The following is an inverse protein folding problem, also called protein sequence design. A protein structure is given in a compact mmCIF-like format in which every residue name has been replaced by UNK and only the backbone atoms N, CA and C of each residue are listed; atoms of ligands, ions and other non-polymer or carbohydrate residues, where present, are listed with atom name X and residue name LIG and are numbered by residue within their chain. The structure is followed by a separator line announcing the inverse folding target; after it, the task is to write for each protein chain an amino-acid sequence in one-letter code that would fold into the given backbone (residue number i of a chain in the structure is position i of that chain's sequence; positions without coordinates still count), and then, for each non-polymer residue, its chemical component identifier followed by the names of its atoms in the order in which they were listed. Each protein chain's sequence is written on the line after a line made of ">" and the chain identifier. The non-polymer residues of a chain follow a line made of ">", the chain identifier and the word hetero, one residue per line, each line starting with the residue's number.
data_IF_123512224849
#
_entry.id   IF_123512224849
#
_cell.length_a   1.000
_cell.length_b   1.000
_cell.length_c   1.000
_cell.angle_alpha   90.00
_cell.angle_beta   90.00
_cell.angle_gamma   90.00
#
_symmetry.space_group_name_H-M   'P 1'
#
loop_
_entity.id
_entity.type
_entity.pdbx_description
1 polymer ?
#
# COMPACT_ATOMS: atom_id res chain seq x y z
N UNK A 1 38.94 3.27 -23.27
CA UNK A 1 39.75 2.57 -22.15
C UNK A 1 39.62 3.72 -20.82
N UNK A 2 38.13 3.23 -20.63
CA UNK A 2 38.21 4.03 -18.71
C UNK A 2 38.82 3.24 -17.82
N UNK A 3 39.61 3.56 -16.95
CA UNK A 3 40.64 3.28 -16.37
C UNK A 3 39.51 2.91 -14.97
N UNK A 4 40.04 1.51 -14.32
CA UNK A 4 39.64 1.05 -12.93
C UNK A 4 40.36 2.05 -11.88
N UNK A 5 39.25 2.46 -11.00
CA UNK A 5 39.53 2.93 -10.03
C UNK A 5 39.32 1.68 -8.92
N UNK A 6 40.41 1.09 -8.47
CA UNK A 6 40.64 -0.32 -7.24
C UNK A 6 40.43 0.49 -6.20
N UNK A 7 39.10 1.23 -5.45
CA UNK A 7 38.74 1.63 -4.11
C UNK A 7 38.62 0.03 -3.72
N UNK A 8 39.24 -0.60 -2.82
CA UNK A 8 39.09 -2.03 -2.16
C UNK A 8 38.15 -1.82 -1.00
N UNK A 9 36.74 -2.27 -1.39
CA UNK A 9 35.44 -2.59 -0.59
C UNK A 9 36.27 -3.25 0.65
N UNK A 10 35.73 -2.79 1.60
CA UNK A 10 35.62 -3.23 3.34
C UNK A 10 35.21 -4.91 2.90
N UNK A 11 36.26 -5.48 3.43
CA UNK A 11 35.83 -7.09 4.06
C UNK A 11 34.28 -6.64 4.40
N UNK A 12 33.76 -7.69 4.00
CA UNK A 12 32.18 -8.22 4.28
C UNK A 12 32.42 -8.87 5.51
N UNK A 13 32.58 -8.21 6.76
CA UNK A 13 31.88 -8.54 8.31
C UNK A 13 30.39 -9.05 8.10
N UNK A 14 30.91 -10.40 8.30
CA UNK A 14 29.42 -11.51 8.32
C UNK A 14 29.35 -11.36 9.75
N UNK A 15 28.31 -11.35 10.41
CA UNK A 15 27.71 -11.40 11.70
C UNK A 15 27.36 -10.09 13.04
N UNK A 16 27.03 -9.29 12.46
CA UNK A 16 26.06 -8.45 13.29
C UNK A 16 24.35 -8.43 12.75
N UNK A 17 24.20 -9.31 13.32
CA UNK A 17 22.46 -9.38 13.50
C UNK A 17 22.05 -8.03 13.67
N UNK A 18 21.48 -7.09 13.19
CA UNK A 18 21.00 -5.55 13.49
C UNK A 18 19.84 -6.22 14.45
N UNK A 19 19.75 -5.18 16.04
CA UNK A 19 18.40 -5.64 16.09
C UNK A 19 17.16 -4.55 16.57
N UNK A 20 16.13 -5.07 16.91
CA UNK A 20 15.25 -3.77 17.18
C UNK A 20 15.39 -3.03 17.92
N UNK A 21 15.22 -1.69 17.64
CA UNK A 21 16.04 -0.42 17.97
C UNK A 21 17.22 0.18 17.86
N UNK A 22 18.30 -0.74 16.96
CA UNK A 22 19.74 -0.25 16.26
C UNK A 22 19.23 0.93 15.26
N UNK A 23 19.79 1.54 14.94
CA UNK A 23 19.87 2.75 14.33
C UNK A 23 21.36 2.58 12.88
N UNK A 24 20.98 2.43 12.02
CA UNK A 24 22.48 2.66 10.72
C UNK A 24 22.26 4.24 9.93
N UNK A 25 22.94 4.86 9.96
CA UNK A 25 23.03 6.09 9.19
C UNK A 25 23.57 6.43 8.11
N UNK A 26 23.10 6.58 6.86
CA UNK A 26 23.89 6.68 5.64
C UNK A 26 23.82 8.65 5.50
N UNK A 27 24.37 8.40 4.25
CA UNK A 27 24.78 10.34 4.23
C UNK A 27 23.29 11.04 3.94
N UNK A 28 22.29 10.37 3.32
CA UNK A 28 21.18 10.97 3.02
C UNK A 28 19.97 10.56 3.91
N UNK A 29 20.18 10.02 5.47
CA UNK A 29 19.63 9.60 6.20
C UNK A 29 20.11 8.90 6.89
N UNK A 30 18.45 7.49 7.71
CA UNK A 30 18.80 6.92 8.39
C UNK A 30 18.09 5.56 8.31
N UNK A 31 18.50 4.18 8.41
CA UNK A 31 17.80 3.10 8.63
C UNK A 31 17.52 2.80 10.48
N UNK A 32 16.40 2.23 10.57
CA UNK A 32 15.93 1.69 11.93
C UNK A 32 15.37 0.66 11.88
N UNK A 33 15.97 -0.28 12.34
CA UNK A 33 15.69 -1.78 13.18
C UNK A 33 14.32 -1.76 13.89
N UNK A 34 13.13 -2.50 13.77
CA UNK A 34 12.00 -2.86 14.20
C UNK A 34 11.94 -4.25 14.50
N UNK A 35 12.63 -5.36 14.14
CA UNK A 35 13.00 -6.61 14.21
C UNK A 35 14.25 -7.31 13.30
N UNK A 36 14.90 -8.14 14.31
CA UNK A 36 14.72 -9.32 14.37
C UNK A 36 13.91 -9.54 16.02
N UNK A 37 13.35 -10.16 16.42
CA UNK A 37 12.42 -10.33 17.76
C UNK A 37 11.13 -9.23 17.49
N UNK A 38 9.91 -9.12 17.39
CA UNK A 38 9.25 -7.98 16.58
C UNK A 38 8.38 -7.68 17.94
N UNK A 39 9.20 -6.91 18.53
CA UNK A 39 8.41 -5.81 19.75
C UNK A 39 7.76 -4.79 19.25
N UNK A 40 6.41 -4.86 20.25
CA UNK A 40 5.12 -3.91 20.40
C UNK A 40 5.36 -2.30 20.06
N UNK A 41 5.14 -1.60 19.26
CA UNK A 41 5.38 -0.30 18.91
C UNK A 41 4.31 0.36 19.30
N UNK A 42 2.85 -0.05 19.28
CA UNK A 42 2.16 1.18 20.18
C UNK A 42 1.64 1.76 19.65
N UNK A 43 2.04 2.00 18.16
CA UNK A 43 1.07 2.97 17.51
C UNK A 43 -0.08 1.87 16.66
N UNK A 44 -1.22 2.48 16.23
CA UNK A 44 -2.11 1.81 15.51
C UNK A 44 -2.03 1.28 14.54
N UNK A 45 -2.51 0.01 14.49
CA UNK A 45 -2.18 -0.56 13.18
C UNK A 45 -2.67 -0.12 11.81
N UNK A 46 -2.20 -0.17 10.61
CA UNK A 46 -2.60 0.06 10.05
C UNK A 46 -1.95 -0.61 8.17
N UNK A 47 -2.76 -0.64 7.34
CA UNK A 47 -1.86 -1.73 6.56
C UNK A 47 -2.68 -1.98 5.13
N UNK A 48 -3.04 -1.06 4.17
CA UNK A 48 -3.35 -1.36 2.98
C UNK A 48 -2.96 -2.14 1.67
N UNK A 49 -1.83 -2.61 1.92
CA UNK A 49 -0.93 -3.56 1.03
C UNK A 49 -1.26 -5.15 1.74
N UNK A 50 -1.98 -5.34 2.38
CA UNK A 50 -2.39 -6.50 3.08
C UNK A 50 -3.65 -7.05 2.31
N UNK A 51 -3.24 -8.11 1.38
CA UNK A 51 -4.34 -8.94 0.66
C UNK A 51 -5.40 -9.42 0.84
N UNK A 52 -5.04 -11.06 1.43
CA UNK A 52 -6.01 -11.86 1.94
C UNK A 52 -5.82 -11.84 3.68
N UNK A 53 -6.51 -11.65 4.67
CA UNK A 53 -6.02 -12.05 6.09
C UNK A 53 -7.04 -13.27 6.51
N UNK A 54 -6.74 -14.33 7.10
CA UNK A 54 -7.55 -15.38 7.96
C UNK A 54 -6.83 -16.20 9.10
N UNK A 55 -7.58 -16.83 9.60
CA UNK A 55 -7.27 -17.44 10.52
C UNK A 55 -5.69 -17.95 11.12
N UNK A 56 -5.32 -18.50 10.01
CA UNK A 56 -3.92 -19.53 9.18
C UNK A 56 -2.77 -18.33 9.08
N UNK A 57 -3.41 -18.10 7.72
CA UNK A 57 -2.04 -17.01 6.95
C UNK A 57 -3.08 -15.22 7.04
N UNK A 58 -1.41 -14.76 6.00
CA UNK A 58 -1.86 -13.53 5.65
C UNK A 58 -0.99 -13.31 4.43
N UNK A 59 -1.57 -12.24 3.73
CA UNK A 59 -0.90 -12.13 2.05
C UNK A 59 -0.45 -11.05 2.31
N UNK A 60 0.57 -10.37 2.31
CA UNK A 60 1.33 -9.59 2.00
C UNK A 60 1.81 -9.18 0.52
N UNK A 61 2.17 -7.78 0.20
CA UNK A 61 2.72 -6.79 -1.42
C UNK A 61 1.79 -7.54 -2.01
N UNK A 62 -0.04 -8.09 -2.29
CA UNK A 62 -0.64 -7.90 -3.37
C UNK A 62 -1.92 -7.29 -2.31
N UNK A 63 -1.71 -6.30 -2.53
CA UNK A 63 -3.59 -5.36 -2.06
C UNK A 63 -4.37 -5.58 -3.22
N UNK A 64 -5.53 -5.08 -2.49
CA UNK A 64 -6.89 -5.07 -3.77
C UNK A 64 -6.65 -4.56 -4.60
N UNK A 65 -7.23 -4.29 -6.13
CA UNK A 65 -7.44 -3.58 -7.10
C UNK A 65 -8.41 -2.41 -6.59
N UNK A 66 -7.85 -1.09 -6.69
CA UNK A 66 -8.63 -0.11 -6.42
C UNK A 66 -9.35 0.73 -7.49
N UNK A 67 -10.63 1.08 -6.85
CA UNK A 67 -11.81 1.77 -7.99
C UNK A 67 -10.86 2.62 -8.64
N UNK A 68 -10.24 3.90 -8.18
CA UNK A 68 -9.41 4.65 -8.49
C UNK A 68 -8.32 4.54 -10.13
N UNK A 69 -7.96 2.74 -9.95
CA UNK A 69 -7.49 2.71 -11.08
C UNK A 69 -8.14 2.00 -12.44
N UNK A 70 -9.39 1.85 -12.26
CA UNK A 70 -10.27 2.12 -13.49
C UNK A 70 -10.93 3.42 -13.35
N UNK A 71 -10.93 4.40 -12.52
CA UNK A 71 -11.24 5.66 -12.85
C UNK A 71 -10.57 6.18 -13.84
N UNK A 72 -9.11 6.10 -13.48
CA UNK A 72 -7.99 6.58 -14.59
C UNK A 72 -8.20 6.00 -15.40
N UNK A 73 -8.04 4.42 -16.02
CA UNK A 73 -8.30 3.80 -17.17
C UNK A 73 -9.02 4.48 -18.26
N UNK A 74 -10.05 4.32 -17.77
CA UNK A 74 -11.53 4.87 -18.54
C UNK A 74 -12.23 6.29 -18.19
N UNK A 75 -12.30 6.54 -16.88
CA UNK A 75 -12.58 7.89 -16.72
C UNK A 75 -12.27 9.17 -17.52
N UNK A 76 -10.58 9.09 -17.06
CA UNK A 76 -9.39 10.11 -17.34
C UNK A 76 -9.45 10.23 -19.23
N UNK A 77 -9.50 9.30 -20.05
CA UNK A 77 -9.61 9.63 -21.37
C UNK A 77 -11.55 10.18 -21.86
N UNK A 78 -12.09 9.64 -20.85
CA UNK A 78 -13.55 9.64 -21.40
C UNK A 78 -13.85 11.67 -20.75
N UNK A 79 -13.45 11.86 -19.60
CA UNK A 79 -12.96 13.38 -19.27
C UNK A 79 -12.65 14.15 -20.26
N UNK A 80 -11.18 13.49 -20.51
CA UNK A 80 -10.52 14.26 -21.26
C UNK A 80 -11.22 14.51 -22.81
N UNK A 81 -11.58 13.71 -23.85
CA UNK A 81 -12.45 14.05 -24.59
C UNK A 81 -13.84 14.66 -24.90
N UNK A 82 -14.40 14.52 -23.68
CA UNK A 82 -15.84 15.27 -22.82
C UNK A 82 -15.12 16.76 -23.08
N UNK A 83 -14.27 16.86 -22.44
CA UNK A 83 -13.76 18.39 -22.23
C UNK A 83 -13.32 19.16 -23.13
N UNK A 84 -12.71 18.25 -24.42
CA UNK A 84 -12.14 18.96 -25.63
C UNK A 84 -13.54 18.93 -26.50
N UNK A 85 -14.17 18.14 -26.46
CA UNK A 85 -15.45 18.39 -27.31
C UNK A 85 -16.59 19.22 -26.87
N UNK A 86 -16.84 19.28 -25.63
CA UNK A 86 -17.93 20.21 -25.21
C UNK A 86 -17.23 21.29 -24.17
N UNK A 87 -16.80 21.29 -22.91
CA UNK A 87 -16.59 22.29 -22.26
C UNK A 87 -15.33 23.31 -23.16
N UNK A 88 -14.32 22.94 -24.02
CA UNK A 88 -13.50 23.91 -24.70
C UNK A 88 -14.29 24.75 -25.32
N UNK A 89 -15.38 24.45 -26.07
CA UNK A 89 -16.01 25.13 -27.19
C UNK A 89 -17.42 25.80 -26.46
N UNK A 90 -17.43 25.46 -25.09
CA UNK A 90 -18.25 26.07 -24.21
C UNK A 90 -17.80 27.67 -23.62
N UNK A 91 -16.41 27.11 -23.25
CA UNK A 91 -15.63 28.11 -22.19
C UNK A 91 -15.33 29.26 -23.33
N UNK A 92 -14.92 28.48 -25.18
CA UNK A 92 -14.57 29.79 -26.25
C UNK A 92 -16.20 30.44 -26.73
N UNK A 93 -17.18 30.15 -26.59
CA UNK A 93 -18.66 30.69 -26.56
C UNK A 93 -18.55 31.94 -25.12
N UNK A 94 -18.40 31.21 -24.54
CA UNK A 94 -18.28 32.04 -22.62
C UNK A 94 -17.65 33.21 -23.12
N UNK A 95 -16.43 33.51 -23.69
CA UNK A 95 -15.48 34.07 -23.95
C UNK A 95 -16.12 35.47 -24.53
N UNK A 96 -16.30 34.86 -25.99
CA UNK A 96 -17.51 35.91 -26.50
C UNK A 96 -18.27 36.74 -26.32
N UNK A 97 -19.40 36.12 -25.22
CA UNK A 97 -20.35 36.45 -24.19
C UNK A 97 -19.50 37.61 -23.46
N UNK A 98 -18.56 37.37 -22.71
CA UNK A 98 -17.58 37.88 -22.08
C UNK A 98 -17.62 39.61 -22.67
N UNK A 99 -17.01 39.45 -23.72
CA UNK A 99 -16.79 40.71 -25.42
C UNK A 99 -17.99 41.33 -25.38
N UNK A 100 -19.06 40.89 -25.11
CA UNK A 100 -19.73 41.66 -24.92
C UNK A 100 -20.90 41.48 -26.45
N UNK A 101 -20.52 40.27 -27.15
CA UNK A 101 -20.71 40.01 -28.73
C UNK A 101 -21.74 39.03 -28.71
N UNK A 102 -22.86 39.38 -29.97
CA UNK A 102 -24.06 39.25 -30.01
C UNK A 102 -24.69 37.41 -29.66
N UNK A 103 -25.93 37.01 -29.14
CA UNK A 103 -26.21 35.58 -29.41
C UNK A 103 -25.09 34.45 -30.55
N UNK A 104 -25.50 35.21 -31.58
CA UNK A 104 -25.17 34.51 -33.01
C UNK A 104 -24.09 34.22 -33.04
N UNK A 105 -23.04 35.22 -32.70
CA UNK A 105 -21.50 35.28 -32.57
C UNK A 105 -21.29 34.27 -31.72
N UNK A 106 -21.38 34.59 -30.69
CA UNK A 106 -21.60 33.20 -29.73
C UNK A 106 -22.13 31.86 -30.05
N UNK A 107 -23.17 31.35 -30.39
CA UNK A 107 -23.13 30.51 -31.02
C UNK A 107 -22.65 30.04 -32.22
N UNK A 108 -21.65 30.73 -33.10
CA UNK A 108 -20.77 30.24 -34.17
C UNK A 108 -20.11 30.09 -33.94
N UNK A 109 -19.26 30.71 -32.81
CA UNK A 109 -18.11 30.33 -31.83
C UNK A 109 -17.97 28.91 -31.50
N UNK A 110 -19.13 28.56 -30.77
CA UNK A 110 -19.29 27.39 -30.05
C UNK A 110 -19.40 25.98 -31.31
N UNK A 111 -19.90 26.63 -32.23
CA UNK A 111 -20.36 25.17 -33.26
C UNK A 111 -18.90 25.03 -33.85
N UNK A 112 -18.32 26.44 -34.23
CA UNK A 112 -17.10 26.26 -35.43
C UNK A 112 -15.93 25.69 -34.01
N UNK A 113 -15.71 26.00 -32.97
CA UNK A 113 -14.97 25.28 -32.15
C UNK A 113 -14.98 23.91 -31.85
N UNK A 114 -16.59 23.45 -31.58
CA UNK A 114 -16.98 22.21 -31.93
C UNK A 114 -16.24 21.19 -32.86
N UNK A 115 -16.59 21.53 -34.08
CA UNK A 115 -16.72 21.00 -35.22
C UNK A 115 -14.90 21.13 -35.57
N UNK A 116 -14.30 21.81 -35.24
CA UNK A 116 -13.00 21.39 -35.28
C UNK A 116 -12.13 20.58 -34.11
N UNK A 117 -12.81 20.19 -33.06
CA UNK A 117 -12.44 19.96 -31.85
C UNK A 117 -13.01 18.83 -31.67
N UNK A 118 -14.17 18.03 -32.50
CA UNK A 118 -14.72 16.84 -31.99
C UNK A 118 -14.14 15.74 -32.86
N UNK A 119 -13.42 15.92 -33.75
CA UNK A 119 -12.45 14.68 -34.41
C UNK A 119 -11.44 14.71 -33.77
N UNK A 120 -10.67 15.36 -33.22
CA UNK A 120 -8.81 15.68 -32.85
C UNK A 120 -9.55 14.96 -30.89
N UNK A 121 -10.85 15.23 -30.17
CA UNK A 121 -11.17 14.44 -29.47
C UNK A 121 -11.30 12.84 -29.33
N UNK A 122 -11.95 12.48 -30.25
CA UNK A 122 -12.29 11.10 -30.48
C UNK A 122 -10.62 10.35 -30.71
N UNK A 123 -10.11 11.40 -31.45
CA UNK A 123 -8.71 10.28 -31.47
C UNK A 123 -7.62 10.33 -30.74
N UNK A 124 -7.60 11.43 -29.87
CA UNK A 124 -6.88 11.50 -28.68
C UNK A 124 -7.54 10.89 -27.20
N UNK A 125 -9.00 10.63 -27.43
CA UNK A 125 -9.93 10.03 -26.63
C UNK A 125 -9.51 8.55 -26.60
N UNK A 126 -9.26 8.33 -27.67
CA UNK A 126 -9.45 6.67 -27.90
C UNK A 126 -8.23 5.87 -27.95
N UNK A 127 -7.37 6.94 -28.21
CA UNK A 127 -5.66 6.44 -28.42
C UNK A 127 -4.83 6.82 -26.44
N UNK A 128 -5.69 7.70 -25.73
CA UNK A 128 -4.81 7.40 -24.40
C UNK A 128 -5.89 6.35 -24.07
N UNK A 129 -6.93 6.00 -24.39
CA UNK A 129 -7.54 4.79 -24.26
C UNK A 129 -6.87 3.09 -24.42
N UNK A 130 -6.66 3.63 -25.67
CA UNK A 130 -5.90 2.60 -25.70
C UNK A 130 -4.60 2.28 -25.12
N UNK A 131 -4.18 3.06 -24.33
CA UNK A 131 -2.63 3.22 -23.84
C UNK A 131 -3.12 2.49 -22.46
N UNK A 132 -3.67 3.33 -22.09
CA UNK A 132 -3.73 2.56 -20.46
C UNK A 132 -4.49 1.56 -20.57
N UNK A 133 -5.07 1.05 -21.23
CA UNK A 133 -5.73 -0.33 -21.39
C UNK A 133 -4.48 -1.37 -21.81
N UNK A 134 -4.02 -1.05 -22.41
CA UNK A 134 -2.91 -1.84 -22.89
C UNK A 134 -1.70 -1.91 -21.38
N UNK A 135 -1.24 -0.90 -20.78
CA UNK A 135 -0.78 -0.63 -19.54
C UNK A 135 -1.37 -1.63 -17.96
N UNK A 136 -2.52 -1.27 -18.54
CA UNK A 136 -3.33 -1.87 -17.70
C UNK A 136 -3.36 -3.63 -17.85
N UNK A 137 -3.41 -4.11 -19.15
CA UNK A 137 -3.40 -5.40 -19.10
C UNK A 137 -2.04 -6.30 -19.22
N UNK A 138 -0.81 -5.33 -19.06
CA UNK A 138 0.30 -5.65 -18.85
C UNK A 138 0.77 -5.65 -17.59
N UNK A 139 0.10 -4.57 -16.75
CA UNK A 139 0.34 -4.59 -15.13
C UNK A 139 -0.45 -5.76 -14.32
N UNK A 140 -1.55 -6.40 -15.06
CA UNK A 140 -2.50 -6.80 -15.00
C UNK A 140 -2.20 -8.48 -14.43
N UNK A 141 -1.20 -8.94 -15.97
CA UNK A 141 -0.39 -10.40 -16.37
C UNK A 141 0.87 -10.29 -15.65
N UNK A 142 1.57 -9.34 -15.03
CA UNK A 142 2.17 -9.29 -14.28
C UNK A 142 2.05 -9.96 -12.79
N UNK A 143 0.90 -9.31 -12.38
CA UNK A 143 0.36 -9.18 -10.81
C UNK A 143 -0.12 -10.67 -11.03
N UNK A 144 -0.71 -11.45 -11.91
CA UNK A 144 -1.03 -12.62 -12.02
C UNK A 144 0.14 -13.83 -11.31
N UNK A 145 1.65 -13.33 -12.16
CA UNK A 145 2.49 -14.13 -12.05
C UNK A 145 3.07 -14.13 -10.67
N UNK A 146 2.97 -12.92 -9.82
CA UNK A 146 3.69 -12.65 -8.34
C UNK A 146 2.93 -13.72 -7.61
N UNK A 147 4.13 -14.15 -7.12
CA UNK A 147 3.73 -14.87 -5.36
C UNK A 147 3.64 -13.94 -4.30
N UNK A 148 2.48 -13.49 -3.81
CA UNK A 148 2.60 -12.69 -2.62
C UNK A 148 3.85 -13.34 -1.30
N UNK A 149 4.01 -12.76 -0.59
CA UNK A 149 4.74 -12.98 0.75
C UNK A 149 3.97 -13.30 1.81
N UNK A 150 3.99 -14.60 2.15
CA UNK A 150 2.25 -15.28 2.99
C UNK A 150 3.47 -15.39 4.34
N UNK A 151 2.34 -15.19 5.09
CA UNK A 151 2.79 -14.61 6.64
C UNK A 151 1.78 -16.40 7.59
N UNK A 152 2.27 -17.14 8.27
CA UNK A 152 1.78 -17.87 8.92
C UNK A 152 1.80 -18.06 10.58
N UNK A 153 0.87 -17.35 10.79
CA UNK A 153 0.68 -17.15 12.31
C UNK A 153 0.75 -18.41 13.27
N UNK A 154 -0.03 -19.88 12.81
CA UNK A 154 0.31 -20.89 13.48
C UNK A 154 1.47 -21.18 13.58
N UNK A 155 1.84 -21.63 12.53
CA UNK A 155 3.73 -21.64 12.11
C UNK A 155 5.01 -21.06 12.45
N UNK A 156 4.52 -19.41 13.13
CA UNK A 156 5.26 -18.54 13.17
C UNK A 156 6.19 -18.38 12.26
N UNK A 157 6.29 -18.33 10.94
CA UNK A 157 6.66 -18.15 9.64
C UNK A 157 6.82 -17.54 8.72
N UNK A 158 7.65 -17.11 7.90
CA UNK A 158 6.89 -16.31 6.97
C UNK A 158 7.76 -16.88 5.38
N UNK A 159 7.02 -17.08 4.64
CA UNK A 159 7.31 -17.70 3.22
C UNK A 159 7.71 -16.64 1.75
N UNK A 160 8.51 -16.92 1.46
CA UNK A 160 9.47 -15.79 0.92
C UNK A 160 9.63 -16.56 -0.60
N UNK A 161 8.96 -15.91 -1.76
CA UNK A 161 9.12 -16.66 -3.13
C UNK A 161 10.41 -15.33 -3.77
N UNK A 162 11.65 -15.76 -3.32
CA UNK A 162 12.40 -14.79 -4.54
C UNK A 162 12.46 -14.64 -6.27
N UNK A 163 12.53 -13.39 -6.98
CA UNK A 163 12.54 -14.06 -8.28
C UNK A 163 13.17 -14.59 -9.08
N UNK A 164 12.51 -15.67 -9.62
CA UNK A 164 13.40 -16.45 -10.24
C UNK A 164 13.45 -17.91 -9.30
N UNK A 165 13.25 -17.93 -8.38
CA UNK A 165 13.13 -18.79 -7.72
C UNK A 165 12.13 -20.31 -7.78
N UNK A 166 12.60 -21.13 -8.06
CA UNK A 166 11.48 -22.23 -8.08
C UNK A 166 10.56 -23.01 -7.02
N UNK A 167 12.06 -22.40 -5.38
CA UNK A 167 10.95 -23.34 -4.46
C UNK A 167 10.85 -22.15 -3.02
N UNK A 168 9.88 -21.79 -2.59
CA UNK A 168 9.58 -21.02 -1.39
C UNK A 168 10.81 -21.71 -0.55
N UNK A 169 11.25 -20.03 0.43
CA UNK A 169 12.16 -19.88 1.26
C UNK A 169 10.81 -19.71 2.78
N UNK A 170 11.23 -20.69 3.67
CA UNK A 170 10.54 -20.37 5.10
C UNK A 170 11.49 -19.60 5.87
N UNK A 171 11.11 -18.56 6.67
CA UNK A 171 11.89 -17.61 7.46
C UNK A 171 10.95 -18.25 8.61
N UNK A 172 12.00 -18.33 9.98
CA UNK A 172 10.86 -18.24 11.26
C UNK A 172 11.07 -16.62 11.68
N UNK A 173 9.75 -16.41 12.28
CA UNK A 173 8.88 -15.02 12.30
C UNK A 173 9.49 -14.38 13.17
N UNK A 174 10.62 -14.70 14.38
CA UNK A 174 11.14 -14.09 15.20
C UNK A 174 12.71 -13.66 14.86
N UNK A 175 13.09 -14.70 13.41
CA UNK A 175 14.53 -14.16 12.53
C UNK A 175 14.00 -12.94 12.04
N UNK A 176 12.84 -12.77 11.21
CA UNK A 176 12.78 -11.91 10.49
C UNK A 176 13.35 -10.54 10.81
N UNK A 177 13.69 -9.78 9.82
CA UNK A 177 14.37 -8.46 9.96
C UNK A 177 13.19 -7.39 9.44
N UNK A 178 12.80 -6.57 10.15
CA UNK A 178 11.84 -5.73 9.66
C UNK A 178 12.54 -3.87 9.55
N UNK A 179 12.71 -3.26 8.91
CA UNK A 179 13.34 -1.73 9.20
C UNK A 179 12.18 -1.05 8.56
N UNK A 180 12.46 0.38 8.93
CA UNK A 180 12.02 1.48 8.50
C UNK A 180 13.12 2.48 7.84
N UNK A 181 13.22 3.04 6.70
CA UNK A 181 14.20 3.86 6.31
C UNK A 181 13.71 5.54 6.44
N UNK A 182 14.19 5.84 6.46
CA UNK A 182 14.04 7.70 6.60
C UNK A 182 15.14 8.23 5.59
N UNK A 183 15.00 9.12 4.35
CA UNK A 183 16.05 9.58 3.44
C UNK A 183 15.67 11.09 3.45
N UNK A 184 16.28 11.75 3.04
CA UNK A 184 16.20 13.86 3.28
C UNK A 184 16.94 13.63 1.66
N UNK A 185 16.56 14.18 0.54
CA UNK A 185 17.09 15.16 -0.44
C UNK A 185 16.59 16.29 -0.80
N UNK A 186 17.32 17.02 -1.07
CA UNK A 186 17.61 18.80 -1.18
C UNK A 186 17.33 18.77 -2.43
N UNK A 187 15.74 19.46 -2.91
CA UNK A 187 15.64 19.63 -4.62
C UNK A 187 15.20 21.18 -4.78
N UNK A 188 14.89 21.81 -5.50
CA UNK A 188 15.24 23.39 -6.14
C UNK A 188 13.52 23.69 -5.43
N UNK A 189 12.83 22.92 -4.54
CA UNK A 189 11.54 23.39 -4.09
C UNK A 189 11.56 22.94 -2.67
N UNK A 190 12.99 22.68 -1.87
CA UNK A 190 13.24 22.44 -0.55
C UNK A 190 13.67 20.91 -0.40
N UNK A 191 14.07 20.57 1.35
CA UNK A 191 14.25 19.40 1.55
C UNK A 191 13.19 18.68 1.35
N UNK A 192 13.40 17.84 0.73
CA UNK A 192 11.92 16.73 0.22
C UNK A 192 12.57 15.14 1.44
N UNK A 193 11.09 14.82 2.24
CA UNK A 193 11.75 13.74 2.99
C UNK A 193 10.93 12.19 2.43
N UNK A 194 11.55 11.16 1.97
CA UNK A 194 10.95 10.30 1.41
C UNK A 194 11.27 9.04 2.98
N UNK A 195 10.08 8.26 2.95
CA UNK A 195 10.33 6.98 4.20
C UNK A 195 9.66 5.86 3.02
N UNK A 196 9.82 4.08 3.85
CA UNK A 196 10.09 3.16 3.11
C UNK A 196 9.99 2.29 4.42
N UNK A 197 9.62 1.45 4.18
CA UNK A 197 9.57 0.02 4.90
C UNK A 197 9.92 -1.09 3.87
N UNK A 198 10.54 -1.93 4.96
CA UNK A 198 11.23 -3.13 4.71
C UNK A 198 11.03 -3.93 5.41
N UNK A 199 10.68 -5.31 4.85
CA UNK A 199 11.12 -6.55 5.51
C UNK A 199 11.93 -7.80 4.59
N UNK A 200 12.55 -8.52 5.10
CA UNK A 200 13.11 -9.44 4.62
C UNK A 200 14.35 -10.03 5.77
N UNK A 201 15.36 -10.95 4.78
CA UNK A 201 15.82 -11.83 5.83
C UNK A 201 17.82 -12.02 4.72
N UNK A 202 18.26 -12.32 5.56
CA UNK A 202 19.63 -12.43 5.07
C UNK A 202 19.98 -14.17 4.66
N UNK A 203 20.20 -14.43 3.39
CA UNK A 203 20.34 -15.78 3.09
C UNK A 203 21.58 -15.84 2.42
N UNK A 204 22.63 -16.38 2.78
CA UNK A 204 23.88 -15.90 2.63
C UNK A 204 24.80 -14.63 2.74
N UNK A 205 25.10 -14.74 1.19
CA UNK A 205 25.39 -13.30 1.16
C UNK A 205 24.37 -12.43 0.28
N UNK A 206 23.30 -12.61 0.12
CA UNK A 206 21.95 -11.38 -0.37
C UNK A 206 20.92 -11.32 0.24
N UNK A 207 20.37 -10.50 0.23
CA UNK A 207 19.72 -9.78 1.21
C UNK A 207 18.22 -10.08 0.77
N UNK A 208 17.61 -10.93 0.74
CA UNK A 208 16.12 -11.39 0.16
C UNK A 208 15.38 -10.19 1.00
N UNK A 209 14.73 -8.90 0.41
CA UNK A 209 13.43 -8.04 0.81
C UNK A 209 12.65 -7.84 0.10
N UNK A 210 11.63 -7.62 1.22
CA UNK A 210 10.45 -6.90 0.57
C UNK A 210 10.34 -5.04 0.58
N UNK A 211 10.43 -4.16 0.21
CA UNK A 211 10.33 -2.70 0.50
C UNK A 211 9.63 -2.02 -0.30
N UNK A 212 8.95 -0.99 -0.13
CA UNK A 212 7.92 -0.44 -0.37
C UNK A 212 7.99 1.17 0.47
N UNK A 213 7.37 2.48 -0.77
CA UNK A 213 7.83 3.49 -0.13
C UNK A 213 6.43 3.74 0.85
N UNK A 214 6.75 4.61 1.57
CA UNK A 214 5.79 5.30 2.66
C UNK A 214 5.71 6.29 3.08
N UNK A 215 4.39 7.00 3.12
CA UNK A 215 3.80 8.65 3.17
C UNK A 215 4.54 9.24 4.76
N UNK A 216 5.06 8.37 5.69
CA UNK A 216 5.86 9.08 6.86
C UNK A 216 5.68 7.98 7.35
N UNK A 217 6.91 8.63 8.32
CA UNK A 217 7.43 7.41 9.29
C UNK A 217 6.66 6.52 10.05
N UNK A 218 5.69 7.32 10.87
CA UNK A 218 4.65 6.57 11.49
C UNK A 218 3.37 5.53 10.56
N UNK A 219 3.59 6.04 9.46
CA UNK A 219 2.73 5.33 8.69
C UNK A 219 3.47 3.71 7.95
N UNK A 220 4.82 3.84 8.14
CA UNK A 220 5.66 2.85 8.08
C UNK A 220 6.04 2.31 8.92
N UNK A 221 6.14 2.11 10.67
CA UNK A 221 5.58 1.64 11.44
C UNK A 221 4.53 1.07 11.73
N UNK A 222 3.23 1.57 11.57
CA UNK A 222 1.98 1.07 11.68
C UNK A 222 1.90 0.00 10.48
N UNK A 223 2.35 0.28 9.41
CA UNK A 223 2.27 -1.01 8.85
C UNK A 223 3.24 -2.72 9.05
N UNK A 224 4.38 -2.02 10.01
CA UNK A 224 4.68 -3.29 10.38
C UNK A 224 4.10 -3.68 11.60
N UNK A 225 3.09 -2.72 12.98
CA UNK A 225 2.62 -3.26 13.64
C UNK A 225 1.24 -4.24 13.13
N UNK A 226 0.85 -3.74 11.44
CA UNK A 226 -0.35 -4.52 11.56
C UNK A 226 0.81 -6.22 10.78
N UNK A 227 1.50 -5.89 10.47
CA UNK A 227 2.00 -7.50 10.14
C UNK A 227 2.04 -8.53 11.72
N UNK A 228 2.94 -7.39 12.63
CA UNK A 228 3.10 -8.14 13.98
C UNK A 228 1.70 -8.24 14.39
N UNK A 229 0.89 -7.47 15.03
CA UNK A 229 -0.25 -7.49 15.68
C UNK A 229 -1.14 -8.99 14.96
N UNK A 230 -0.86 -8.91 13.47
CA UNK A 230 -1.48 -10.29 13.14
C UNK A 230 -0.71 -11.79 13.50
N UNK A 231 0.78 -11.66 13.18
CA UNK A 231 1.42 -12.85 13.78
C UNK A 231 1.07 -12.55 15.08
N UNK A 232 1.08 -12.19 15.93
CA UNK A 232 1.23 -12.08 17.60
C UNK A 232 -0.45 -12.38 17.76
N UNK A 233 -1.34 -12.50 17.10
CA UNK A 233 -2.89 -12.86 17.60
C UNK A 233 -3.65 -11.42 18.59
N UNK A 234 -2.84 -10.06 18.10
CA UNK A 234 -3.96 -9.06 18.17
C UNK A 234 -4.93 -8.33 17.68
N UNK A 235 -4.16 -8.87 16.13
CA UNK A 235 -5.62 -8.37 14.96
C UNK A 235 -5.86 -9.65 14.56
N UNK A 236 -7.31 -9.37 13.86
CA UNK A 236 -8.13 -10.78 13.91
C UNK A 236 -8.93 -10.32 12.68
N UNK A 237 -9.09 -9.34 12.39
CA UNK A 237 -10.01 -8.48 11.27
C UNK A 237 -9.08 -7.53 9.86
N UNK A 238 -9.52 -7.62 8.88
CA UNK A 238 -8.76 -7.10 7.73
C UNK A 238 -9.55 -5.26 7.71
N UNK A 239 -10.63 -5.32 8.24
CA UNK A 239 -11.50 -4.52 8.34
C UNK A 239 -11.00 -3.23 9.20
N UNK A 240 -10.26 -3.74 10.53
CA UNK A 240 -9.67 -3.46 11.53
C UNK A 240 -8.20 -2.17 11.34
N UNK A 241 -7.68 -2.91 9.68
CA UNK A 241 -6.45 -2.59 9.61
C UNK A 241 -6.20 -1.54 8.32
N UNK A 242 -7.58 -1.59 8.04
CA UNK A 242 -7.62 -1.08 6.50
C UNK A 242 -8.81 0.47 6.39
N UNK A 243 -9.86 0.33 7.48
CA UNK A 243 -10.91 0.94 6.96
C UNK A 243 -10.75 2.14 8.52
N UNK A 244 -9.66 2.88 8.84
CA UNK A 244 -9.27 3.43 10.62
C UNK A 244 -10.73 4.55 10.24
N UNK A 245 -11.19 4.90 9.44
CA UNK A 245 -12.25 5.94 9.64
C UNK A 245 -13.82 5.47 9.50
N UNK A 246 -13.66 3.61 9.40
CA UNK A 246 -15.65 3.18 9.37
C UNK A 246 -16.09 3.75 7.76
N UNK A 247 -15.47 3.87 7.11
CA UNK A 247 -15.92 4.09 5.76
C UNK A 247 -16.79 2.98 5.39
N UNK A 248 -16.37 1.69 5.53
CA UNK A 248 -17.09 0.24 5.09
C UNK A 248 -18.25 0.38 6.20
N UNK A 249 -19.32 -0.49 5.51
CA UNK A 249 -20.51 -1.03 6.57
C UNK A 249 -19.99 -2.03 6.93
N UNK A 250 -20.89 -2.89 8.16
CA UNK A 250 -20.87 -4.01 8.46
C UNK A 250 -20.36 -5.10 7.97
N UNK A 251 -21.12 -5.58 6.87
CA UNK A 251 -21.16 -6.49 6.24
C UNK A 251 -20.71 -6.37 4.56
N UNK A 252 -19.59 -5.26 4.62
CA UNK A 252 -19.24 -4.81 3.03
C UNK A 252 -18.00 -6.07 2.89
N UNK A 253 -17.48 -5.96 1.79
CA UNK A 253 -16.38 -6.77 1.85
C UNK A 253 -14.88 -6.13 1.70
N UNK A 254 -14.26 -6.70 2.17
CA UNK A 254 -13.02 -5.64 2.74
C UNK A 254 -11.95 -4.82 1.74
N UNK A 255 -12.87 -5.10 0.28
CA UNK A 255 -11.89 -4.41 -0.71
C UNK A 255 -13.14 -3.91 -1.32
N UNK A 256 -12.36 -2.46 -1.98
CA UNK A 256 -13.35 -1.51 -3.11
C UNK A 256 -14.13 -1.93 -4.07
N UNK A 257 -15.30 -1.02 -3.82
CA UNK A 257 -16.06 -1.91 -5.01
C UNK A 257 -17.74 -1.19 -5.31
N UNK A 258 -19.10 -1.70 -5.50
CA UNK A 258 -20.12 -0.88 -5.66
C UNK A 258 -20.44 -0.67 -4.49
N UNK A 259 -20.50 -1.61 -3.06
CA UNK A 259 -21.03 -1.16 -2.13
C UNK A 259 -20.05 -0.06 -1.26
N UNK A 260 -19.01 0.51 -1.69
CA UNK A 260 -18.09 1.69 -1.62
C UNK A 260 -19.03 2.75 -2.45
N UNK A 261 -19.23 2.95 -3.06
CA UNK A 261 -19.91 3.93 -3.91
C UNK A 261 -21.54 3.99 -3.20
N UNK A 262 -22.40 3.10 -3.28
CA UNK A 262 -23.30 3.11 -2.13
C UNK A 262 -23.65 3.51 -1.20
N UNK A 263 -22.30 3.45 -0.38
CA UNK A 263 -22.16 3.93 0.84
C UNK A 263 -21.49 5.21 0.93
N UNK A 264 -20.93 5.85 0.10
CA UNK A 264 -20.33 7.02 -0.32
C UNK A 264 -21.21 8.28 -0.44
N UNK A 265 -22.33 7.54 -1.47
CA UNK A 265 -23.66 8.14 -1.56
C UNK A 265 -24.62 8.07 -0.57
N UNK A 266 -24.95 7.60 -0.10
CA UNK A 266 -25.42 7.64 1.36
C UNK A 266 -24.82 8.74 2.65
N UNK A 267 -24.06 8.51 3.29
CA UNK A 267 -23.18 9.12 3.69
C UNK A 267 -23.17 10.78 3.35
N UNK A 268 -23.29 10.98 1.74
CA UNK A 268 -22.93 12.46 1.13
C UNK A 268 -24.41 13.29 1.58
N UNK A 269 -25.73 11.92 0.83
CA UNK A 269 -26.55 12.82 1.13
C UNK A 269 -27.50 12.65 3.05
N UNK A 270 -26.49 11.68 3.52
CA UNK A 270 -26.91 12.43 5.31
C UNK A 270 -26.21 13.48 5.65
N UNK A 271 -24.90 13.91 4.88
CA UNK A 271 -24.34 15.21 5.41
C UNK A 271 -24.85 16.54 4.65
N UNK A 272 -25.83 16.12 3.46
CA UNK A 272 -26.48 17.25 3.32
C UNK A 272 -27.90 17.52 3.64
N UNK A 273 -28.24 16.18 4.45
CA UNK A 273 -29.29 16.81 5.24
C UNK A 273 -28.99 17.20 6.96
N UNK A 274 -28.26 16.97 7.12
CA UNK A 274 -27.63 17.32 8.38
C UNK A 274 -26.66 18.61 8.25
N UNK A 275 -26.99 19.37 7.35
CA UNK A 275 -26.23 20.55 6.94
C UNK A 275 -24.82 20.71 7.14
N UNK A 276 -23.66 19.34 7.15
CA UNK A 276 -22.95 19.75 7.34
C UNK A 276 -21.91 19.34 5.81
N UNK A 277 -23.02 19.45 4.64
CA UNK A 277 -22.09 19.33 3.13
C UNK A 277 -23.15 20.38 2.51
N UNK A 278 -22.77 21.25 1.79
CA UNK A 278 -23.33 21.86 0.86
C UNK A 278 -23.98 21.26 -0.46
N UNK A 279 -24.85 21.58 -0.38
CA UNK A 279 -25.92 21.33 -1.81
C UNK A 279 -24.81 21.01 -2.98
N UNK A 280 -24.25 22.29 -2.98
CA UNK A 280 -23.15 22.62 -4.63
C UNK A 280 -22.38 21.32 -4.56
N UNK A 281 -21.63 20.91 -3.50
CA UNK A 281 -20.74 19.84 -3.28
C UNK A 281 -21.24 18.23 -3.60
N UNK A 282 -22.63 18.30 -3.12
CA UNK A 282 -23.22 16.88 -3.94
C UNK A 282 -23.53 17.09 -5.39
N UNK A 283 -23.73 18.18 -6.06
CA UNK A 283 -23.72 18.15 -7.43
C UNK A 283 -22.50 18.15 -7.86
N UNK A 284 -21.04 18.26 -7.85
CA UNK A 284 -19.83 17.99 -8.04
C UNK A 284 -19.55 16.82 -7.89
N UNK A 285 -20.29 16.28 -6.56
CA UNK A 285 -19.84 14.51 -6.79
C UNK A 285 -20.03 13.82 -7.49
N UNK A 286 -21.50 13.86 -8.05
CA UNK A 286 -22.37 13.74 -8.83
C UNK A 286 -21.47 13.77 -10.66
N UNK A 287 -21.14 15.37 -11.07
CA UNK A 287 -20.35 15.31 -11.97
C UNK A 287 -19.31 14.59 -11.98
N UNK A 288 -18.61 14.13 -11.03
CA UNK A 288 -17.26 13.57 -10.92
C UNK A 288 -17.70 12.41 -11.01
N UNK A 289 -18.75 11.62 -10.86
CA UNK A 289 -18.93 10.04 -11.16
C UNK A 289 -19.66 10.39 -12.34
N UNK A 290 -20.39 11.15 -13.25
CA UNK A 290 -20.42 10.96 -14.48
C UNK A 290 -19.67 11.03 -15.49
N UNK A 291 -18.60 11.74 -14.98
CA UNK A 291 -17.22 12.24 -15.65
C UNK A 291 -16.22 10.97 -15.57
N UNK A 292 -16.71 9.99 -14.92
CA UNK A 292 -15.71 8.97 -14.61
C UNK A 292 -16.70 7.51 -15.00
N UNK A 293 -17.39 7.52 -16.21
CA UNK A 293 -18.10 6.53 -16.38
C UNK A 293 -19.11 5.50 -14.83
N UNK A 294 -19.43 6.76 -14.16
CA UNK A 294 -20.69 6.16 -13.23
C UNK A 294 -20.00 4.91 -12.50
N UNK A 295 -21.04 4.17 -12.17
CA UNK A 295 -20.60 2.61 -11.45
C UNK A 295 -19.68 1.76 -12.23
N UNK A 296 -19.47 1.94 -13.78
CA UNK A 296 -18.56 1.01 -13.93
C UNK A 296 -17.53 0.70 -14.18
N UNK A 297 -16.35 1.63 -13.66
CA UNK A 297 -15.19 1.10 -12.73
C UNK A 297 -15.31 0.30 -11.53
N UNK A 298 -16.28 0.78 -10.63
CA UNK A 298 -16.75 -0.24 -9.34
C UNK A 298 -17.19 -2.00 -10.14
N UNK A 299 -17.82 -2.01 -10.99
CA UNK A 299 -17.69 -3.15 -11.16
C UNK A 299 -16.93 -3.69 -11.65
N UNK A 300 -16.14 -2.80 -12.81
CA UNK A 300 -14.95 -3.73 -13.37
C UNK A 300 -13.51 -4.18 -12.14
N UNK A 301 -13.13 -3.48 -11.33
CA UNK A 301 -13.30 -3.35 -9.74
C UNK A 301 -13.13 -4.83 -9.25
N UNK A 302 -15.03 -4.96 -8.79
CA UNK A 302 -15.26 -6.24 -8.86
C UNK A 302 -14.70 -7.39 -9.60
N UNK A 303 -15.01 -7.30 -10.74
CA UNK A 303 -14.55 -8.18 -12.24
C UNK A 303 -13.17 -9.02 -11.87
N UNK A 304 -12.27 -7.43 -11.74
CA UNK A 304 -10.80 -8.01 -11.88
C UNK A 304 -10.43 -8.83 -10.28
N UNK A 305 -11.16 -8.34 -9.04
CA UNK A 305 -11.00 -9.30 -8.09
C UNK A 305 -11.16 -11.11 -8.03
N UNK A 306 -12.48 -11.03 -8.10
CA UNK A 306 -12.96 -11.65 -9.06
C UNK A 306 -11.99 -12.85 -9.50
N UNK A 307 -12.10 -12.30 -10.63
CA UNK A 307 -10.44 -12.87 -11.94
C UNK A 307 -9.40 -13.25 -10.82
N UNK A 308 -8.59 -12.50 -10.19
CA UNK A 308 -7.53 -12.62 -9.76
C UNK A 308 -7.38 -13.92 -8.47
N UNK A 309 -8.82 -13.97 -7.89
CA UNK A 309 -8.91 -14.85 -6.53
C UNK A 309 -9.59 -16.04 -7.09
N UNK A 310 -9.68 -16.23 -8.71
CA UNK A 310 -9.69 -17.46 -9.55
C UNK A 310 -8.49 -17.95 -9.74
N UNK A 311 -7.55 -16.89 -9.79
CA UNK A 311 -6.10 -17.20 -10.45
C UNK A 311 -5.21 -17.72 -9.45
N UNK A 312 -5.17 -16.78 -7.82
CA UNK A 312 -4.71 -17.05 -7.08
C UNK A 312 -4.40 -18.90 -6.73
N UNK A 313 -5.00 -19.35 -6.71
CA UNK A 313 -4.58 -21.08 -6.47
C UNK A 313 -3.58 -21.68 -7.38
N UNK A 314 -4.14 -21.39 -8.95
CA UNK A 314 -3.11 -21.90 -9.64
C UNK A 314 -1.42 -21.45 -9.67
N UNK A 315 -1.43 -20.17 -9.11
CA UNK A 315 0.05 -19.27 -9.63
C UNK A 315 0.62 -20.16 -8.39
N UNK A 316 0.08 -20.57 -7.43
CA UNK A 316 0.46 -20.53 -6.01
C UNK A 316 1.48 -22.71 -6.10
N UNK A 317 2.75 -22.35 -5.86
CA UNK A 317 3.62 -23.25 -5.53
C UNK A 317 2.89 -24.28 -4.53
N UNK A 318 2.90 -25.95 -4.94
CA UNK A 318 2.24 -26.99 -4.06
C UNK A 318 2.39 -26.68 -2.65
N UNK A 319 4.13 -26.64 -2.69
CA UNK A 319 4.71 -26.74 -1.07
C UNK A 319 3.76 -25.45 -0.40
N UNK A 320 3.96 -24.27 -1.04
CA UNK A 320 3.09 -22.86 -0.39
C UNK A 320 1.76 -23.53 0.12
N UNK A 321 1.15 -24.08 -0.44
CA UNK A 321 -0.51 -24.11 -0.25
C UNK A 321 -0.67 -25.54 0.56
N UNK A 322 0.47 -26.39 0.78
CA UNK A 322 0.20 -27.65 1.83
C UNK A 322 0.51 -26.71 3.07
N UNK A 323 1.98 -25.98 3.19
CA UNK A 323 2.15 -24.91 4.31
C UNK A 323 1.25 -23.96 5.18
N UNK A 324 0.56 -23.78 3.89
CA UNK A 324 -0.67 -22.66 4.04
C UNK A 324 -1.97 -23.43 4.95
N UNK A 325 -2.14 -24.80 5.11
CA UNK A 325 -3.30 -25.52 5.85
C UNK A 325 -3.05 -25.46 7.14
N UNK A 326 -3.70 -25.46 7.94
CA UNK A 326 -4.09 -25.33 9.20
C UNK A 326 -3.94 -26.30 9.83
N UNK A 327 -2.86 -26.08 10.88
CA UNK A 327 -2.14 -26.87 12.29
C UNK A 327 -3.59 -26.78 13.24
N UNK A 328 -3.67 -28.40 13.48
CA UNK A 328 -4.15 -27.97 14.77
C UNK A 328 -3.69 -27.58 16.20
N UNK A 329 -4.44 -26.84 17.27
CA UNK A 329 -3.66 -25.92 18.27
C UNK A 329 -2.48 -26.30 19.09
N UNK A 330 -2.53 -27.95 19.29
CA UNK A 330 -1.47 -28.36 20.34
C UNK A 330 -0.32 -28.03 19.31
N UNK A 331 -0.13 -27.53 17.91
CA UNK A 331 1.24 -27.49 16.85
C UNK A 331 1.43 -26.62 16.85
N UNK A 332 0.76 -25.60 17.20
CA UNK A 332 1.41 -24.09 16.98
C UNK A 332 2.10 -23.61 17.77
N UNK A 333 3.15 -22.90 16.95
CA UNK A 333 4.54 -22.63 17.37
C UNK A 333 4.30 -21.13 18.70
N UNK A 334 4.55 -21.01 19.54
CA UNK A 334 4.79 -20.55 20.55
C UNK A 334 5.90 -19.25 20.44
N UNK A 335 5.35 -18.33 20.93
CA UNK A 335 6.89 -16.99 20.64
C UNK A 335 7.24 -17.66 22.02
N UNK A 336 8.62 -17.49 21.59
CA UNK A 336 9.69 -17.04 22.83
C UNK A 336 9.75 -16.54 24.25
N UNK A 337 10.69 -16.88 25.00
CA UNK A 337 10.40 -16.53 26.40
C UNK A 337 11.00 -14.96 26.66
N UNK A 338 11.95 -15.12 25.21
CA UNK A 338 12.95 -13.49 25.32
C UNK A 338 12.13 -12.51 24.86
N UNK A 339 11.28 -13.15 23.70
CA UNK A 339 10.10 -12.09 23.01
C UNK A 339 9.54 -11.68 23.69
N UNK A 340 8.64 -12.70 24.73
CA UNK A 340 7.28 -12.39 25.66
C UNK A 340 8.25 -11.47 26.67
N UNK A 341 9.80 -11.74 27.31
CA UNK A 341 9.51 -10.60 28.32
C UNK A 341 10.22 -9.21 27.69
N UNK A 342 10.96 -9.06 26.73
CA UNK A 342 11.36 -7.98 26.19
C UNK A 342 10.11 -7.30 25.55
N UNK A 343 9.23 -7.37 25.15
CA UNK A 343 7.34 -7.31 24.80
C UNK A 343 7.00 -6.81 25.99
N UNK A 344 6.75 -7.40 27.25
CA UNK A 344 6.68 -6.82 28.37
C UNK A 344 7.30 -5.70 29.18
N UNK A 345 8.52 -5.28 29.03
CA UNK A 345 9.39 -4.50 29.25
C UNK A 345 9.02 -3.14 28.38
N UNK A 346 9.27 -3.33 27.12
CA UNK A 346 8.55 -2.67 26.15
C UNK A 346 7.53 -1.62 26.71
N UNK A 347 6.29 -2.57 26.65
CA UNK A 347 4.72 -2.02 27.62
C UNK A 347 4.99 -1.22 28.82
N UNK A 348 5.76 -1.77 29.70
CA UNK A 348 6.08 -1.08 30.48
C UNK A 348 6.84 0.13 30.93
N UNK A 349 7.68 0.35 29.94
CA UNK A 349 8.64 1.70 29.81
C UNK A 349 7.69 2.20 28.59
N UNK A 350 7.01 2.13 28.06
CA UNK A 350 5.48 3.07 27.24
C UNK A 350 4.76 3.23 28.10
N UNK A 351 4.14 2.78 28.75
CA UNK A 351 3.13 3.17 29.76
C UNK A 351 3.99 4.14 30.74
N UNK A 352 5.32 4.11 31.28
CA UNK A 352 5.88 5.24 31.72
C UNK A 352 6.37 6.81 31.25
N UNK A 353 6.83 6.02 29.84
CA UNK A 353 7.05 7.47 28.78
C UNK A 353 6.22 7.22 27.67
N UNK A 354 4.90 7.85 27.58
CA UNK A 354 4.19 7.56 26.43
C UNK A 354 4.80 8.32 25.29
N UNK A 355 5.31 9.47 25.52
CA UNK A 355 5.66 10.60 24.46
C UNK A 355 7.18 9.94 23.84
N UNK A 356 8.04 9.13 24.06
CA UNK A 356 9.29 8.89 24.07
C UNK A 356 8.99 8.31 22.62
N UNK A 357 9.76 8.20 21.77
CA UNK A 357 10.13 7.35 20.55
C UNK A 357 10.60 6.03 20.64
N UNK A 358 9.40 5.35 19.81
CA UNK A 358 9.23 3.78 20.42
C UNK A 358 10.65 3.05 20.19
N UNK A 359 11.45 4.00 19.36
CA UNK A 359 13.05 3.22 18.74
C UNK A 359 13.87 3.36 19.68
N UNK A 360 13.78 4.34 20.68
CA UNK A 360 14.77 4.57 22.05
C UNK A 360 13.86 3.55 23.27
N UNK A 361 12.70 3.78 22.97
CA UNK A 361 12.34 2.08 24.49
C UNK A 361 13.19 0.75 23.39
N UNK A 362 12.95 0.53 22.28
CA UNK A 362 13.67 -0.43 22.04
C UNK A 362 15.26 -0.63 22.66
N UNK A 363 15.78 0.46 22.03
CA UNK A 363 17.76 0.78 22.08
C UNK A 363 17.42 0.89 23.40
N UNK A 364 16.84 0.92 24.72
CA UNK A 364 17.11 1.34 25.63
C UNK A 364 16.39 -0.55 26.71
N UNK A 365 15.64 -1.27 26.25
CA UNK A 365 15.48 -2.42 26.23
C UNK A 365 16.18 -3.69 26.52
N UNK A 366 16.56 -3.25 25.10
CA UNK A 366 18.02 -4.23 24.18
C UNK A 366 19.49 -3.48 25.04
N UNK A 367 19.91 -2.48 25.69
CA UNK A 367 20.81 -2.29 26.55
C UNK A 367 20.72 -2.67 28.24
N UNK A 368 19.49 -2.83 28.53
CA UNK A 368 18.87 -3.78 29.40
C UNK A 368 19.12 -4.76 29.84
N UNK A 369 18.79 -5.69 28.78
CA UNK A 369 19.16 -6.96 28.78
C UNK A 369 20.27 -7.20 27.97
N UNK A 370 21.06 -7.00 28.20
CA UNK A 370 22.68 -8.44 26.93
C UNK A 370 22.00 -8.98 26.91
N UNK A 371 22.33 -9.63 25.75
CA UNK A 371 22.14 -11.55 25.50
C UNK A 371 23.52 -11.80 26.50
N UNK A 372 23.26 -12.98 26.98
CA UNK A 372 24.08 -14.06 28.19
C UNK A 372 24.84 -14.58 26.63
N UNK A 373 25.20 -14.27 26.08
CA UNK A 373 26.52 -14.68 24.81
C UNK A 373 28.12 -14.44 25.24
N UNK A 374 28.26 -14.50 26.57
CA UNK A 374 29.70 -14.58 27.33
C UNK A 374 29.75 -15.69 28.08
N UNK A 375 28.96 -16.07 27.99
CA UNK A 375 29.08 -17.61 28.86
C UNK A 375 29.12 -19.37 28.10
N UNK A 376 29.88 -19.39 27.24
CA UNK A 376 30.62 -20.82 26.77
C UNK A 376 32.02 -20.29 26.53
#
# INVERSE_FOLDING_TARGET
>A
MPTKIDVPLPSPHLEQSRKAGDVEPFPSGRITYLAPLPLPTALPPHGPHIGDLNEVYMDFGLGSPQVFSWQVVLGLPFSGAFSIAFLFPLIGGFMFFLFGMGWDDISHAIEGIFHETYGLALITGFSAWIILLCTWLHYHNKRATIVPTRFNRQRREVCFMPEGATEPLFVPWESLSAWVIEAQGATQYGIHRQYGMGIGFQHGETLTSVEFPCFGLSLAISHWEAIRGYMEFEIHDLKSIQDPQDLQGPDDPPHEGLHTFHNARARMHQQIRDDQRGRVSGFFWYLYHVMTLWTIPNHLTEWEIRRLQKMAPQAMPEVMRQWSEPLPKEQWAKPSEELLRLSDQVRTLHKRQPRRPITEIFAQVQRLTPTDKRRT
#
